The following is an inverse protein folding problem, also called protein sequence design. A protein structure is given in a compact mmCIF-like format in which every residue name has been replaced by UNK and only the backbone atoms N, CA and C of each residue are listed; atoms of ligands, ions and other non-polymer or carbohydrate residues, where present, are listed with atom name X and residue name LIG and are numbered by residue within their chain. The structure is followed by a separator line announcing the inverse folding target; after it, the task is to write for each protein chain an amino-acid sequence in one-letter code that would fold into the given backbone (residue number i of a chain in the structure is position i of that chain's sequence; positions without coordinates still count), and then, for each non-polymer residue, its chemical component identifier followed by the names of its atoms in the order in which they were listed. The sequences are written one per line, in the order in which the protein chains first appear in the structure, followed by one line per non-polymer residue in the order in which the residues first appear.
data_IF_358942077973
#
_entry.id   IF_358942077973
#
_cell.length_a   1.000
_cell.length_b   1.000
_cell.length_c   1.000
_cell.angle_alpha   90.00
_cell.angle_beta   90.00
_cell.angle_gamma   90.00
#
_symmetry.space_group_name_H-M   'P 1'
#
loop_
_entity.id
_entity.type
_entity.pdbx_description
1 polymer ?
#
# COMPACT_ATOMS: atom_id res chain seq x y z
N UNK A 1 -6.32 -26.20 20.33
CA UNK A 1 -5.59 -25.59 19.31
C UNK A 1 -5.14 -23.94 19.79
N UNK A 2 -4.60 -23.32 20.98
CA UNK A 2 -4.30 -22.19 21.31
C UNK A 2 -3.55 -21.35 20.41
N UNK A 3 -4.05 -20.34 19.82
CA UNK A 3 -3.17 -19.37 19.09
C UNK A 3 -2.17 -18.36 20.14
N UNK A 4 -0.72 -18.75 20.26
CA UNK A 4 -0.40 -17.49 20.99
C UNK A 4 -0.22 -16.96 20.25
N UNK A 5 -1.04 -15.48 20.61
CA UNK A 5 -0.73 -13.73 20.89
C UNK A 5 0.27 -13.63 21.26
N UNK A 6 1.49 -13.10 20.58
CA UNK A 6 2.90 -13.02 20.91
C UNK A 6 2.63 -11.01 21.41
N UNK A 7 3.58 -11.37 22.00
CA UNK A 7 3.29 -9.71 22.84
C UNK A 7 3.95 -8.24 21.78
N UNK A 8 3.18 -7.82 20.97
CA UNK A 8 3.55 -6.78 20.00
C UNK A 8 2.65 -5.69 20.72
N UNK A 9 2.77 -5.52 21.93
CA UNK A 9 1.97 -4.10 22.56
C UNK A 9 2.90 -3.19 23.45
N UNK A 10 4.10 -3.21 22.70
CA UNK A 10 5.13 -2.32 23.03
C UNK A 10 5.24 -1.15 22.30
N UNK A 11 4.69 0.28 23.03
CA UNK A 11 4.37 1.55 22.13
C UNK A 11 2.78 1.53 22.01
N UNK A 12 2.20 2.25 22.83
CA UNK A 12 0.78 2.63 22.89
C UNK A 12 0.35 3.35 22.14
N UNK A 13 0.68 3.11 20.27
CA UNK A 13 -0.38 3.67 19.55
C UNK A 13 -1.18 2.76 19.43
N UNK A 14 -2.62 3.22 19.76
CA UNK A 14 -4.12 2.89 19.20
C UNK A 14 -4.01 2.39 17.71
N UNK A 15 -4.24 1.32 17.31
CA UNK A 15 -4.68 0.90 16.37
C UNK A 15 -5.60 1.38 15.68
N UNK A 16 -4.89 2.40 14.58
CA UNK A 16 -5.76 3.49 13.79
C UNK A 16 -6.15 2.61 13.00
N UNK A 17 -7.46 2.30 12.84
CA UNK A 17 -8.47 2.03 11.76
C UNK A 17 -7.56 1.80 10.31
N UNK A 18 -7.17 1.26 9.51
CA UNK A 18 -6.12 1.68 8.57
C UNK A 18 -7.36 1.15 7.19
N UNK A 19 -8.22 2.63 7.13
CA UNK A 19 -8.90 3.18 5.87
C UNK A 19 -8.08 2.60 4.71
N UNK A 20 -8.94 1.63 3.79
CA UNK A 20 -8.39 1.06 2.46
C UNK A 20 -9.52 1.95 1.72
N UNK A 21 -8.80 3.32 1.53
CA UNK A 21 -9.22 4.29 0.09
C UNK A 21 -9.46 3.39 -1.48
N UNK A 22 -10.13 2.47 -1.78
CA UNK A 22 -10.20 1.83 -2.94
C UNK A 22 -10.28 3.12 -4.07
N UNK A 23 -9.22 3.63 -4.67
CA UNK A 23 -8.80 4.39 -5.46
C UNK A 23 -9.12 3.54 -6.75
N UNK A 24 -10.10 3.85 -7.91
CA UNK A 24 -10.42 3.34 -8.57
C UNK A 24 -8.93 4.37 -9.27
N UNK A 25 -8.24 3.70 -10.29
CA UNK A 25 -7.83 2.04 -10.52
C UNK A 25 -7.34 1.11 -9.19
N UNK A 26 -7.05 0.47 -9.32
CA UNK A 26 -6.74 -0.61 -8.51
C UNK A 26 -4.87 -0.42 -8.21
N UNK A 27 -4.90 0.15 -6.56
CA UNK A 27 -3.56 0.26 -6.33
C UNK A 27 -2.48 -1.21 -6.74
N UNK A 28 -2.97 -2.61 -6.52
CA UNK A 28 -2.19 -3.45 -6.88
C UNK A 28 -1.89 -3.07 -8.56
N UNK A 29 -2.80 -3.10 -9.33
CA UNK A 29 -2.45 -3.10 -10.67
C UNK A 29 -1.54 -1.86 -11.02
N UNK A 30 -1.46 -0.62 -10.45
CA UNK A 30 -0.55 0.55 -10.54
C UNK A 30 0.69 0.12 -10.10
N UNK A 31 0.96 -0.79 -8.89
CA UNK A 31 2.16 -1.23 -8.74
C UNK A 31 2.73 -2.07 -8.87
N UNK A 32 1.93 -3.03 -10.00
CA UNK A 32 2.92 -4.00 -10.97
C UNK A 32 3.60 -2.91 -12.21
N UNK A 33 3.12 -1.79 -12.83
CA UNK A 33 2.99 -1.28 -13.70
C UNK A 33 4.37 -0.41 -13.36
N UNK A 34 4.48 0.16 -12.38
CA UNK A 34 5.40 1.25 -11.33
C UNK A 34 6.53 0.33 -11.29
N UNK A 35 6.51 -0.90 -10.75
CA UNK A 35 7.67 -1.72 -10.68
C UNK A 35 8.33 -2.50 -12.16
N UNK A 36 7.45 -2.34 -13.32
CA UNK A 36 8.02 -2.87 -14.32
C UNK A 36 8.56 -1.42 -14.89
N UNK A 37 8.36 0.08 -14.58
CA UNK A 37 8.61 0.74 -14.78
C UNK A 37 9.91 1.50 -14.15
N UNK A 38 10.58 0.91 -13.21
CA UNK A 38 11.81 1.07 -12.10
C UNK A 38 11.08 2.39 -11.22
N UNK A 39 9.94 2.29 -11.13
CA UNK A 39 9.51 3.70 -10.61
C UNK A 39 10.00 3.18 -8.64
N UNK A 40 10.19 3.82 -7.68
CA UNK A 40 10.10 3.54 -6.51
C UNK A 40 8.75 4.29 -6.02
N UNK A 41 7.95 2.74 -5.63
CA UNK A 41 6.97 2.42 -4.96
C UNK A 41 7.21 1.57 -3.80
N UNK A 42 6.57 1.86 -2.77
CA UNK A 42 6.20 1.03 -1.22
C UNK A 42 5.99 -0.15 -1.67
N UNK A 43 6.55 -1.35 -0.86
CA UNK A 43 6.49 -2.95 -1.18
C UNK A 43 4.73 -3.09 -0.54
N UNK A 44 4.33 -2.04 0.68
CA UNK A 44 2.88 -1.85 1.06
C UNK A 44 2.30 -0.42 1.54
N UNK A 45 1.55 -0.39 1.26
CA UNK A 45 0.78 1.25 2.09
C UNK A 45 0.20 1.89 0.52
N UNK A 46 0.08 3.20 0.69
CA UNK A 46 -0.05 4.27 -0.28
C UNK A 46 0.89 4.00 -1.34
N UNK A 47 0.40 4.51 -2.65
CA UNK A 47 1.18 4.90 -3.78
C UNK A 47 1.36 6.22 -4.51
N UNK A 48 2.75 6.63 -4.36
CA UNK A 48 2.89 8.06 -4.17
C UNK A 48 2.15 8.94 -5.54
N UNK A 49 1.40 9.99 -5.58
CA UNK A 49 0.34 10.69 -6.13
C UNK A 49 1.23 10.31 -8.17
N UNK A 50 2.04 10.62 -8.23
CA UNK A 50 3.84 10.67 -9.16
C UNK A 50 3.37 9.48 -10.37
N UNK A 51 3.38 8.70 -9.41
CA UNK A 51 2.93 6.81 -10.18
C UNK A 51 1.24 6.77 -10.78
N UNK A 52 0.49 7.52 -10.18
CA UNK A 52 -0.93 7.60 -10.95
C UNK A 52 -0.90 8.57 -11.74
N UNK A 53 -0.44 9.68 -11.96
CA UNK A 53 -0.40 10.33 -12.79
C UNK A 53 0.82 9.92 -14.24
N UNK A 54 1.65 8.89 -13.77
CA UNK A 54 2.41 8.37 -14.76
C UNK A 54 1.83 7.31 -15.42
N UNK A 55 1.03 6.53 -14.69
CA UNK A 55 0.07 5.45 -14.88
C UNK A 55 -0.72 5.91 -16.08
N UNK A 56 -1.56 6.89 -15.70
CA UNK A 56 -2.85 7.31 -16.50
C UNK A 56 -2.29 8.03 -17.51
N UNK A 57 -1.04 8.80 -17.63
CA UNK A 57 -0.35 9.15 -19.26
C UNK A 57 0.27 8.22 -19.67
N UNK A 58 0.26 6.65 -19.12
CA UNK A 58 0.98 5.76 -20.06
C UNK A 58 -0.48 4.71 -20.39
N UNK A 59 -1.64 5.34 -19.43
CA UNK A 59 -3.09 4.42 -19.93
C UNK A 59 -3.18 4.42 -21.64
#
# INVERSE_FOLDING_TARGET
AGRKQTKAGKHGRTPTAYHHTSLAPDPAAVRAWARSHRMDVPARGRIPKKVYEAFAAAS
#
